data_IF_611287017602
#
_entry.id   IF_611287017602
#
_cell.length_a   1.000
_cell.length_b   1.000
_cell.length_c   1.000
_cell.angle_alpha   90.00
_cell.angle_beta   90.00
_cell.angle_gamma   90.00
#
_symmetry.space_group_name_H-M   'P 1'
#
loop_
_entity.id
_entity.type
_entity.pdbx_description
1 polymer ?
#
# COMPACT_ATOMS: atom_id res chain seq x y z
N UNK A 1 -6.57 8.09 2.15
CA UNK A 1 -5.69 7.68 1.61
C UNK A 1 -4.16 6.98 2.60
N UNK A 2 -4.35 7.83 3.64
CA UNK A 2 -3.02 6.87 4.74
C UNK A 2 -3.47 5.81 4.82
N UNK A 3 -4.29 5.33 5.38
CA UNK A 3 -4.76 3.77 5.63
C UNK A 3 -4.50 2.50 4.97
N UNK A 4 -4.33 2.68 3.81
CA UNK A 4 -4.20 2.04 2.92
C UNK A 4 -2.60 1.56 2.52
N UNK A 5 -2.15 2.78 2.67
CA UNK A 5 -0.58 2.65 2.07
C UNK A 5 -0.07 1.88 3.15
N UNK A 6 -0.73 2.29 4.79
CA UNK A 6 -0.16 1.43 5.49
C UNK A 6 -0.16 -0.20 5.90
N UNK A 7 -1.25 -0.77 5.33
CA UNK A 7 -1.87 -2.11 4.88
C UNK A 7 -1.04 -2.93 4.22
N UNK A 8 -0.49 -1.93 3.05
CA UNK A 8 0.23 -2.68 2.00
C UNK A 8 1.84 -2.14 3.04
N UNK A 9 2.46 -1.84 3.78
CA UNK A 9 3.71 -1.55 3.98
C UNK A 9 3.17 -2.69 5.55
N UNK A 10 2.40 -2.95 5.95
CA UNK A 10 2.11 -4.09 7.07
C UNK A 10 2.48 -6.10 6.18
N UNK A 11 2.02 -5.96 4.72
CA UNK A 11 1.88 -7.06 3.68
C UNK A 11 3.86 -7.29 3.55
N UNK A 12 3.96 -6.01 3.42
CA UNK A 12 5.82 -6.28 3.04
C UNK A 12 6.52 -6.56 4.04
N UNK A 13 6.42 -5.81 5.60
CA UNK A 13 7.06 -6.09 6.51
C UNK A 13 6.99 -7.67 6.66
N UNK A 14 5.65 -8.37 6.88
CA UNK A 14 5.45 -10.21 6.52
C UNK A 14 6.06 -10.41 5.83
N UNK A 15 6.13 -10.25 4.27
CA UNK A 15 7.04 -10.66 3.51
C UNK A 15 8.73 -10.74 3.63
N UNK A 16 8.95 -9.58 4.35
CA UNK A 16 10.21 -9.69 5.23
C UNK A 16 10.42 -10.40 6.22
N UNK A 17 9.53 -10.53 6.86
CA UNK A 17 9.95 -11.76 8.36
C UNK A 17 9.92 -13.05 8.09
N UNK A 18 9.57 -13.64 6.63
CA UNK A 18 9.69 -14.60 6.25
C UNK A 18 10.38 -15.08 5.70
N UNK A 19 11.31 -14.31 4.79
CA UNK A 19 12.29 -13.65 4.05
C UNK A 19 13.44 -14.59 5.27
N UNK A 20 13.54 -13.55 6.44
CA UNK A 20 14.67 -13.57 7.49
C UNK A 20 14.25 -14.75 7.87
N UNK A 21 12.88 -15.61 8.02
CA UNK A 21 12.87 -16.59 8.72
C UNK A 21 13.04 -17.99 7.75
N UNK A 22 13.44 -17.61 6.84
CA UNK A 22 13.85 -18.74 5.52
C UNK A 22 15.56 -18.86 6.03
N UNK A 23 16.09 -17.38 6.08
CA UNK A 23 17.68 -17.25 5.70
C UNK A 23 18.10 -18.27 7.55
N UNK A 24 17.24 -18.12 8.33
CA UNK A 24 17.19 -18.67 10.00
C UNK A 24 17.66 -20.26 9.50
N UNK A 25 16.14 -20.97 8.41
CA UNK A 25 16.04 -22.38 8.74
C UNK A 25 17.13 -22.35 7.81
N UNK A 26 17.55 -22.02 6.60
CA UNK A 26 18.61 -22.04 5.41
C UNK A 26 20.22 -22.44 6.70
N UNK A 27 20.49 -21.48 7.41
CA UNK A 27 21.44 -21.45 8.47
C UNK A 27 21.47 -22.54 9.05
N UNK A 28 20.55 -23.06 9.80
CA UNK A 28 19.90 -24.07 10.77
C UNK A 28 20.19 -25.47 10.15
N UNK A 29 19.36 -25.14 8.57
CA UNK A 29 19.66 -26.91 7.63
C UNK A 29 21.06 -27.10 7.21
N UNK A 30 22.29 -25.68 6.99
CA UNK A 30 23.59 -25.95 6.86
C UNK A 30 24.18 -26.72 8.00
N UNK A 31 23.83 -26.55 9.18
CA UNK A 31 24.17 -27.02 10.26
C UNK A 31 23.89 -28.26 11.11
N UNK A 32 22.47 -28.71 10.16
CA UNK A 32 21.89 -29.84 10.34
C UNK A 32 22.74 -31.15 9.54
N UNK A 33 22.64 -32.24 10.13
CA UNK A 33 22.65 -33.72 8.97
C UNK A 33 21.76 -34.72 9.44
N UNK A 34 21.90 -35.59 8.25
CA UNK A 34 20.98 -36.65 8.35
C UNK A 34 19.49 -36.10 7.82
N UNK A 35 18.66 -36.97 8.25
CA UNK A 35 16.83 -36.78 8.56
C UNK A 35 16.64 -35.21 8.58
N UNK A 36 17.60 -35.10 9.80
CA UNK A 36 17.03 -33.15 9.82
C UNK A 36 17.77 -32.35 9.00
N UNK A 37 18.22 -32.29 8.40
CA UNK A 37 18.46 -31.35 7.29
C UNK A 37 17.62 -31.81 5.96
N UNK A 38 17.10 -32.85 5.83
CA UNK A 38 16.30 -33.47 4.85
C UNK A 38 14.60 -32.19 5.03
N UNK A 39 14.43 -32.84 6.03
CA UNK A 39 13.20 -32.15 6.90
C UNK A 39 13.30 -30.60 6.84
N UNK A 40 14.14 -29.86 7.14
CA UNK A 40 14.77 -28.41 7.48
C UNK A 40 14.68 -28.15 5.44
N UNK A 41 15.03 -28.38 4.80
CA UNK A 41 15.26 -28.23 3.07
C UNK A 41 14.04 -28.14 2.72
N UNK A 42 13.05 -29.16 2.76
CA UNK A 42 11.43 -29.22 2.55
C UNK A 42 10.85 -28.43 2.85
N UNK A 43 11.15 -27.57 4.15
CA UNK A 43 10.81 -26.52 5.00
C UNK A 43 10.54 -25.23 4.07
N UNK A 44 12.36 -25.29 3.99
CA UNK A 44 12.56 -24.23 3.30
C UNK A 44 12.06 -23.66 2.23
N UNK A 45 11.93 -24.78 0.93
CA UNK A 45 11.21 -24.84 -0.60
C UNK A 45 9.91 -24.92 -0.37
N UNK A 46 9.20 -25.28 0.68
CA UNK A 46 7.96 -24.89 0.90
C UNK A 46 7.16 -23.62 1.31
N UNK A 47 8.05 -22.85 2.50
CA UNK A 47 8.30 -21.97 2.46
C UNK A 47 8.71 -20.73 1.45
N UNK A 48 9.74 -20.62 0.74
CA UNK A 48 9.83 -19.87 -0.78
C UNK A 48 8.83 -20.16 -1.75
N UNK A 49 8.54 -21.05 -2.31
CA UNK A 49 7.14 -21.06 -2.96
C UNK A 49 6.11 -20.44 -2.31
N UNK A 50 5.72 -20.79 -1.18
CA UNK A 50 4.49 -20.09 -0.63
C UNK A 50 5.19 -17.94 -0.92
N UNK A 51 6.05 -17.68 -0.79
CA UNK A 51 6.96 -16.42 -0.89
C UNK A 51 6.27 -15.83 -1.76
N UNK A 52 6.63 -16.26 -2.77
CA UNK A 52 6.52 -16.27 -4.41
C UNK A 52 5.51 -16.51 -4.62
N UNK A 53 4.44 -17.00 -4.31
CA UNK A 53 2.89 -17.01 -4.89
C UNK A 53 2.37 -15.65 -4.29
N UNK A 54 2.53 -15.45 -2.93
CA UNK A 54 1.89 -14.25 -2.12
C UNK A 54 3.07 -12.95 -2.60
N UNK A 55 3.91 -12.56 -3.13
CA UNK A 55 4.56 -11.82 -3.70
C UNK A 55 3.70 -11.40 -4.77
N UNK A 56 3.45 -12.68 -5.88
CA UNK A 56 2.97 -12.03 -7.34
C UNK A 56 1.41 -11.63 -7.09
N UNK A 57 0.99 -12.48 -6.13
CA UNK A 57 -0.53 -11.91 -6.07
C UNK A 57 -0.80 -10.53 -5.46
N UNK A 58 0.56 -9.76 -4.35
CA UNK A 58 0.86 -9.05 -3.54
C UNK A 58 0.75 -7.63 -4.28
N UNK A 59 1.88 -7.71 -5.26
CA UNK A 59 2.52 -7.17 -6.32
C UNK A 59 0.89 -6.59 -7.55
N UNK A 60 0.35 -7.96 -7.99
CA UNK A 60 -0.93 -7.80 -8.89
C UNK A 60 -2.24 -6.89 -8.15
N UNK A 61 -2.58 -6.73 -6.85
CA UNK A 61 -3.33 -6.29 -6.39
C UNK A 61 -2.97 -4.85 -5.93
N UNK A 62 -2.00 -4.90 -5.80
CA UNK A 62 -1.35 -3.64 -5.44
C UNK A 62 -1.10 -2.17 -7.11
N UNK A 63 -0.48 -2.87 -7.87
CA UNK A 63 -0.80 -2.30 -9.30
C UNK A 63 -2.20 -2.16 -9.81
N UNK A 64 -3.43 -3.43 -9.84
CA UNK A 64 -4.39 -2.74 -9.67
C UNK A 64 -4.96 -1.32 -9.00
N UNK A 65 -4.69 -1.69 -8.02
CA UNK A 65 -4.88 -0.67 -7.04
C UNK A 65 -4.93 0.78 -7.19
N UNK A 66 -3.29 0.90 -7.46
CA UNK A 66 -3.21 1.86 -7.24
C UNK A 66 -3.65 2.59 -8.73
N UNK A 67 -3.72 1.77 -10.14
CA UNK A 67 -4.37 2.13 -11.38
C UNK A 67 -5.56 2.59 -10.98
N UNK A 68 -6.23 1.67 -10.68
CA UNK A 68 -7.98 2.36 -10.28
C UNK A 68 -7.88 3.48 -9.69
N UNK A 69 -7.15 3.82 -8.76
CA UNK A 69 -6.91 4.72 -7.97
C UNK A 69 -6.31 6.41 -8.73
N UNK A 70 -5.38 6.20 -9.38
CA UNK A 70 -4.94 7.07 -10.43
C UNK A 70 -6.49 7.66 -11.57
N UNK A 71 -6.76 5.96 -11.97
CA UNK A 71 -8.16 6.25 -12.90
C UNK A 71 -9.44 6.99 -12.07
N UNK A 72 -9.80 7.01 -10.72
CA UNK A 72 -10.64 7.95 -10.13
C UNK A 72 -9.93 9.39 -10.39
N UNK A 73 -8.77 9.48 -9.83
CA UNK A 73 -8.28 10.93 -9.13
C UNK A 73 -8.74 11.51 -10.77
N UNK A 74 -7.60 11.07 -11.60
CA UNK A 74 -8.30 11.67 -13.27
C UNK A 74 -9.60 11.88 -13.65
N UNK A 75 -10.90 10.86 -12.99
CA UNK A 75 -11.82 11.66 -13.62
C UNK A 75 -12.59 12.20 -12.46
N UNK A 76 -12.38 12.56 -11.06
CA UNK A 76 -12.42 13.54 -10.60
C UNK A 76 -11.78 14.77 -9.94
N UNK A 77 -10.41 14.60 -10.62
CA UNK A 77 -9.88 16.37 -10.67
C UNK A 77 -10.35 17.44 -11.26
N UNK A 78 -10.91 16.96 -12.79
CA UNK A 78 -11.92 18.28 -13.12
C UNK A 78 -12.93 18.95 -12.17
N UNK A 79 -13.69 17.76 -12.08
CA UNK A 79 -15.00 18.18 -10.78
C UNK A 79 -14.35 18.50 -9.93
N UNK A 80 -13.32 18.20 -8.95
CA UNK A 80 -12.56 19.19 -7.63
C UNK A 80 -11.86 20.15 -7.97
N UNK A 81 -11.32 20.38 -9.06
CA UNK A 81 -11.07 21.98 -9.57
C UNK A 81 -12.30 22.70 -9.83
N UNK A 82 -13.15 22.36 -10.36
CA UNK A 82 -14.62 23.24 -10.87
C UNK A 82 -14.99 23.42 -9.49
N UNK A 83 -15.38 22.87 -8.22
CA UNK A 83 -15.87 22.59 -6.86
C UNK A 83 -15.13 23.73 -6.26
N UNK A 84 -13.56 23.78 -6.33
CA UNK A 84 -12.67 24.77 -5.58
C UNK A 84 -12.99 26.11 -6.14
N UNK A 85 -12.69 26.42 -7.38
CA UNK A 85 -13.40 27.85 -7.84
C UNK A 85 -14.62 28.16 -7.60
N UNK A 86 -15.48 27.17 -7.89
CA UNK A 86 -17.08 27.91 -7.17
C UNK A 86 -16.92 27.62 -5.60
N UNK A 87 -16.19 27.53 -5.03
CA UNK A 87 -16.05 27.80 -3.36
C UNK A 87 -14.81 28.70 -3.00
N UNK A 88 -14.09 29.42 -4.14
CA UNK A 88 -13.29 30.41 -4.08
C UNK A 88 -14.14 31.72 -4.42
N UNK A 89 -15.32 31.45 -5.52
CA UNK A 89 -16.04 32.84 -5.62
C UNK A 89 -17.02 32.65 -4.61
N UNK A 90 -17.63 31.92 -4.46
CA UNK A 90 -18.46 31.82 -3.33
C UNK A 90 -17.95 32.67 -1.93
N UNK A 91 -16.71 31.95 -1.38
CA UNK A 91 -15.90 32.90 -0.34
C UNK A 91 -15.94 33.97 0.02
N UNK A 92 -15.02 34.65 -1.73
CA UNK A 92 -15.34 36.51 -1.88
C UNK A 92 -16.45 36.78 -2.28
N UNK A 93 -17.43 36.34 -2.93
CA UNK A 93 -18.89 37.17 -2.71
C UNK A 93 -19.50 37.01 -0.79
N UNK A 94 -18.71 35.77 -0.43
CA UNK A 94 -19.29 36.17 0.97
C UNK A 94 -18.55 37.32 1.82
N UNK A 95 -17.14 37.22 1.74
CA UNK A 95 -16.71 38.24 1.86
C UNK A 95 -16.83 39.42 1.57
N UNK A 96 -17.17 39.39 0.59
CA UNK A 96 -17.36 40.99 0.38
C UNK A 96 -19.01 41.64 0.67
N UNK A 97 -19.90 40.60 0.56
CA UNK A 97 -21.33 41.16 1.30
C UNK A 97 -21.21 41.30 2.70
N UNK A 98 -20.50 40.09 3.78
CA UNK A 98 -19.49 40.69 4.66
C UNK A 98 -19.48 41.85 5.61
N UNK A 99 -18.05 42.59 4.41
CA UNK A 99 -17.94 44.02 4.61
C UNK A 99 -18.35 44.81 4.35
N UNK A 100 -19.54 44.60 3.48
CA UNK A 100 -20.48 45.92 2.88
C UNK A 100 -21.58 45.70 4.17
N UNK A 101 -21.75 45.01 4.83
CA UNK A 101 -22.66 44.94 5.93
C UNK A 101 -22.02 45.38 7.11
N UNK A 102 -20.74 45.51 7.54
CA UNK A 102 -20.08 45.94 8.40
C UNK A 102 -19.02 47.28 8.29
N UNK A 103 -19.33 47.65 7.08
CA UNK A 103 -18.70 49.38 6.68
C UNK A 103 -19.55 50.04 6.20
N UNK A 104 -20.86 49.51 7.00
CA UNK A 104 -21.85 51.42 7.20
C UNK A 104 -22.18 50.82 8.58
#
# INVERSE_FOLDING_TARGET
MTTHKKSFEEVEKLLQEIGLKIEELVEKGAKATGEAKKDIEKKISEMEFKKEDLEKEFKSKRDDFEKILAEKKKLIEPDIKKTGEHLEIAARHLGAAMKSLFSK
#
